data_IF_905096837181
#
_entry.id   IF_905096837181
#
_cell.length_a   1.000
_cell.length_b   1.000
_cell.length_c   1.000
_cell.angle_alpha   90.00
_cell.angle_beta   90.00
_cell.angle_gamma   90.00
#
_symmetry.space_group_name_H-M   'P 1'
#
loop_
_entity.id
_entity.type
_entity.pdbx_description
1 polymer ?
#
# COMPACT_ATOMS: atom_id res chain seq x y z
N UNK A 1 19.52 6.51 -10.35
CA UNK A 1 18.20 7.01 -9.01
C UNK A 1 18.04 7.83 -8.17
N UNK A 2 17.25 8.40 -7.62
CA UNK A 2 17.02 9.31 -7.06
C UNK A 2 15.51 9.30 -5.96
N UNK A 3 15.97 9.27 -4.49
CA UNK A 3 14.76 9.72 -3.15
C UNK A 3 13.42 10.52 -3.98
N UNK A 4 12.33 9.73 -3.72
CA UNK A 4 11.01 11.00 -4.93
C UNK A 4 10.76 11.99 -4.10
N UNK A 5 11.47 11.97 -2.42
CA UNK A 5 11.10 13.19 -1.40
C UNK A 5 12.10 14.03 -1.58
N UNK A 6 13.55 13.71 -1.01
CA UNK A 6 13.88 14.51 -1.14
C UNK A 6 15.39 14.86 -2.31
N UNK A 7 15.70 14.07 -3.40
CA UNK A 7 15.89 14.10 -4.46
C UNK A 7 17.87 13.30 -3.89
N UNK A 8 18.12 12.55 -2.98
CA UNK A 8 19.28 11.99 -2.42
C UNK A 8 19.39 10.93 -3.34
N UNK A 9 20.86 11.04 -3.24
CA UNK A 9 20.74 9.48 -4.35
C UNK A 9 21.79 8.14 -3.89
N UNK A 10 22.42 8.13 -2.96
CA UNK A 10 22.75 7.58 -2.08
C UNK A 10 21.85 6.57 -0.96
N UNK A 11 21.74 5.52 -0.62
CA UNK A 11 20.88 5.06 -0.04
C UNK A 11 19.50 4.77 -0.12
N UNK A 12 19.40 4.30 -1.70
CA UNK A 12 17.78 4.43 -2.09
C UNK A 12 17.43 2.89 -2.21
N UNK A 13 16.37 2.76 -1.66
CA UNK A 13 15.56 1.65 -1.72
C UNK A 13 13.98 1.61 -2.46
N UNK A 14 14.14 0.73 -2.83
CA UNK A 14 12.72 0.41 -4.02
C UNK A 14 11.37 0.16 -2.57
N UNK A 15 9.98 0.88 -2.94
CA UNK A 15 9.09 0.50 -2.70
C UNK A 15 7.95 0.43 -3.17
N UNK A 16 7.35 -0.90 -3.05
CA UNK A 16 6.23 -1.05 -3.98
C UNK A 16 5.03 -0.45 -3.54
N UNK A 17 3.85 0.40 -3.42
CA UNK A 17 2.98 0.81 -3.03
C UNK A 17 1.64 -0.13 -2.96
N UNK A 18 0.82 -0.08 -2.08
CA UNK A 18 -0.23 -1.55 -1.54
C UNK A 18 -0.95 -0.98 -3.12
N UNK A 19 -1.51 -0.06 -3.81
CA UNK A 19 -2.24 0.39 -4.73
C UNK A 19 -2.07 0.67 -5.86
N UNK A 20 -0.70 0.74 -6.18
CA UNK A 20 0.12 0.97 -7.72
C UNK A 20 0.71 0.00 -8.15
N UNK A 21 1.19 -0.35 -9.11
CA UNK A 21 2.12 -1.34 -9.61
C UNK A 21 3.59 -1.01 -9.70
N UNK A 22 3.71 0.67 -9.78
CA UNK A 22 4.99 1.35 -9.96
C UNK A 22 5.73 1.01 -8.65
N UNK A 23 6.93 1.09 -8.65
CA UNK A 23 8.18 0.90 -7.67
C UNK A 23 8.07 2.14 -7.10
N UNK A 24 8.20 2.41 -6.40
CA UNK A 24 8.57 3.98 -6.33
C UNK A 24 10.26 3.79 -5.01
N UNK A 25 10.80 4.91 -5.41
CA UNK A 25 12.41 4.91 -4.97
C UNK A 25 12.50 5.91 -3.33
N UNK A 26 13.36 5.40 -2.27
CA UNK A 26 12.94 6.19 -1.35
C UNK A 26 14.23 6.33 -0.51
N UNK A 27 15.23 7.16 0.30
CA UNK A 27 16.45 7.01 0.73
C UNK A 27 15.53 6.32 2.57
N UNK A 28 16.99 6.05 3.27
CA UNK A 28 16.74 5.04 4.46
C UNK A 28 15.56 6.22 5.61
N UNK A 29 15.73 7.19 5.21
CA UNK A 29 14.89 7.72 5.97
C UNK A 29 13.66 8.47 6.03
N UNK A 30 12.99 8.56 4.71
CA UNK A 30 11.83 8.57 3.63
C UNK A 30 11.33 7.39 3.43
N UNK A 31 12.17 6.29 3.60
CA UNK A 31 11.36 4.94 2.86
C UNK A 31 10.72 4.36 4.37
N UNK A 32 10.93 5.08 4.99
CA UNK A 32 10.47 3.99 6.33
C UNK A 32 9.07 5.25 6.89
N UNK A 33 9.18 6.30 6.42
CA UNK A 33 8.25 7.18 6.44
C UNK A 33 6.93 6.83 5.28
N UNK A 34 7.55 6.47 4.27
CA UNK A 34 6.46 6.00 3.36
C UNK A 34 6.14 4.63 3.29
N UNK A 35 6.58 3.91 3.91
CA UNK A 35 6.16 2.35 4.49
C UNK A 35 4.65 2.43 5.57
N UNK A 36 5.14 3.60 6.29
CA UNK A 36 4.06 3.75 7.62
C UNK A 36 2.59 4.49 7.25
N UNK A 37 3.30 5.18 6.11
CA UNK A 37 2.26 5.85 5.17
C UNK A 37 1.40 4.85 4.23
N UNK A 38 1.57 4.20 3.74
CA UNK A 38 1.44 3.24 2.50
C UNK A 38 0.66 1.92 3.45
N UNK A 39 0.77 1.28 4.76
CA UNK A 39 0.43 0.75 5.29
C UNK A 39 -1.13 1.32 6.10
N UNK A 40 -0.56 2.83 6.51
CA UNK A 40 -2.15 3.06 6.77
C UNK A 40 -3.02 3.67 5.84
N UNK A 41 -2.72 3.82 4.66
CA UNK A 41 -4.10 4.14 3.54
C UNK A 41 -4.17 2.83 3.53
N UNK A 42 -3.84 1.92 3.06
CA UNK A 42 -3.93 0.33 2.84
C UNK A 42 -5.05 -0.09 3.92
N UNK A 43 -5.04 0.23 5.32
CA UNK A 43 -5.74 0.35 6.19
C UNK A 43 -6.76 1.20 6.12
N UNK A 44 -6.54 2.44 6.09
CA UNK A 44 -7.91 3.23 5.94
C UNK A 44 -8.51 2.75 5.21
N UNK A 45 -8.24 2.35 3.60
CA UNK A 45 -9.10 1.55 2.68
C UNK A 45 -9.84 0.53 2.83
N UNK A 46 -9.39 -0.25 3.33
CA UNK A 46 -9.76 -1.28 3.47
C UNK A 46 -10.43 -1.27 4.74
N UNK A 47 -11.22 -0.65 6.00
CA UNK A 47 -12.04 -0.31 6.82
C UNK A 47 -13.03 0.47 6.06
N UNK A 48 -12.74 2.12 5.69
CA UNK A 48 -13.63 2.52 4.79
C UNK A 48 -14.84 1.98 3.84
N UNK A 49 -13.98 0.80 3.42
CA UNK A 49 -14.83 -0.33 2.51
C UNK A 49 -15.15 -1.56 2.45
N UNK A 50 -15.10 -1.70 4.28
CA UNK A 50 -15.47 -3.10 4.91
C UNK A 50 -17.27 -2.71 5.10
N UNK A 51 -17.79 -1.57 4.98
CA UNK A 51 -19.10 -1.20 4.76
C UNK A 51 -19.70 -1.67 2.95
N UNK A 52 -20.53 -2.50 3.43
CA UNK A 52 -21.16 -2.97 1.61
C UNK A 52 -21.37 -1.85 0.99
N UNK A 53 -22.32 -0.58 1.81
CA UNK A 53 -22.53 0.52 0.99
C UNK A 53 -21.92 1.08 -0.20
N UNK A 54 -20.54 1.44 0.84
CA UNK A 54 -19.61 1.98 0.19
C UNK A 54 -18.63 1.16 -0.86
N UNK A 55 -18.67 -0.27 -0.36
CA UNK A 55 -17.87 -0.97 -1.65
C UNK A 55 -18.77 -1.39 -2.98
N UNK A 56 -20.14 -0.88 -2.45
CA UNK A 56 -20.41 -0.36 -4.38
C UNK A 56 -20.20 0.20 -4.75
N UNK A 57 -20.13 1.17 -4.71
CA UNK A 57 -19.66 2.48 -5.55
C UNK A 57 -18.53 2.44 -5.98
N UNK A 58 -17.51 0.85 -5.60
CA UNK A 58 -15.88 1.09 -6.18
C UNK A 58 -15.69 0.60 -7.69
N UNK A 59 -15.26 1.64 -8.29
CA UNK A 59 -14.60 0.96 -9.68
C UNK A 59 -14.03 -0.39 -9.37
N UNK A 60 -14.27 -1.33 -10.93
CA UNK A 60 -13.60 -2.60 -10.96
C UNK A 60 -12.26 -2.82 -10.24
N UNK A 61 -11.18 -2.04 -10.90
CA UNK A 61 -9.79 -1.48 -10.04
C UNK A 61 -9.38 -1.74 -8.81
N UNK A 62 -10.54 -0.90 -7.98
CA UNK A 62 -10.46 -0.60 -6.62
C UNK A 62 -11.28 -1.66 -6.17
N UNK A 63 -12.52 -2.69 -6.47
CA UNK A 63 -13.02 -3.81 -5.94
C UNK A 63 -11.74 -4.94 -5.63
N UNK A 64 -11.01 -5.12 -6.61
CA UNK A 64 -9.82 -5.83 -6.67
C UNK A 64 -8.66 -5.41 -5.99
N UNK A 65 -8.33 -4.33 -5.81
CA UNK A 65 -7.38 -3.80 -4.39
C UNK A 65 -7.84 -4.43 -2.97
N UNK A 66 -9.56 -4.43 -2.63
CA UNK A 66 -10.29 -4.67 -1.75
C UNK A 66 -10.20 -5.64 -1.71
N UNK A 67 -10.64 -6.59 -2.36
CA UNK A 67 -10.40 -8.44 -2.35
C UNK A 67 -9.74 -8.69 -2.11
N UNK A 68 -8.04 -8.48 -2.49
CA UNK A 68 -6.79 -8.74 -2.83
C UNK A 68 -6.42 -8.71 -1.03
N UNK A 69 -6.64 -7.24 -0.82
CA UNK A 69 -6.58 -6.68 1.25
C UNK A 69 -7.31 -7.48 1.67
N UNK A 70 -8.89 -8.08 1.75
CA UNK A 70 -9.60 -8.46 2.26
C UNK A 70 -9.12 -10.03 2.28
N UNK A 71 -8.82 -10.93 1.15
CA UNK A 71 -8.01 -12.23 1.04
C UNK A 71 -6.92 -12.19 2.21
N UNK A 72 -5.75 -11.31 2.11
CA UNK A 72 -4.81 -11.14 2.93
C UNK A 72 -5.03 -11.20 4.34
N UNK A 73 -6.27 -10.45 5.03
CA UNK A 73 -6.78 -10.29 6.44
C UNK A 73 -7.08 -11.37 6.88
N UNK A 74 -7.98 -12.45 5.89
CA UNK A 74 -8.97 -13.37 6.48
C UNK A 74 -8.26 -14.84 6.31
N UNK A 75 -7.22 -15.02 5.81
CA UNK A 75 -6.12 -15.85 5.81
C UNK A 75 -5.04 -15.40 6.99
N UNK A 76 -5.36 -16.19 8.16
CA UNK A 76 -4.27 -16.19 9.30
C UNK A 76 -3.08 -16.87 8.64
N UNK A 77 -2.02 -15.76 8.65
CA UNK A 77 -0.66 -16.47 8.14
C UNK A 77 -0.71 -17.46 9.00
N UNK A 78 -0.78 -18.70 8.21
CA UNK A 78 0.16 -19.97 8.93
C UNK A 78 1.32 -19.78 8.73
N UNK A 79 1.94 -19.28 9.71
CA UNK A 79 3.61 -19.38 10.14
C UNK A 79 4.02 -20.44 10.06
N UNK A 80 4.84 -21.30 8.40
CA UNK A 80 5.37 -22.34 8.42
C UNK A 80 7.03 -21.79 8.88
#
# INVERSE_FOLDING_TARGET
MKCLYCGQKEGIYPLKQWNKDEIEYYCEDHIKQAEKFNEKQKRAFYEYYKNELHRSWLSPKSRELWEKIHKETATPKSRE
#
